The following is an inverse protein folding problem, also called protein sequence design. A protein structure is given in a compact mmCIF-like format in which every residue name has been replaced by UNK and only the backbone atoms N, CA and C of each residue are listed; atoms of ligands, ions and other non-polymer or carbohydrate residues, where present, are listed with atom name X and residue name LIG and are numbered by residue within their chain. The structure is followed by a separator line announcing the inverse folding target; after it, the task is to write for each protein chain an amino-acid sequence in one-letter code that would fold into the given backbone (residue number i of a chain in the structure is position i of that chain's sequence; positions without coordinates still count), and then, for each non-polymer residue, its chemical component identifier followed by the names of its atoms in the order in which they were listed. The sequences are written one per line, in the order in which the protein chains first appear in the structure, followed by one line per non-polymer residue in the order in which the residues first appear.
data_IF_815838392560
#
_entry.id   IF_815838392560
#
_cell.length_a   1.000
_cell.length_b   1.000
_cell.length_c   1.000
_cell.angle_alpha   90.00
_cell.angle_beta   90.00
_cell.angle_gamma   90.00
#
_symmetry.space_group_name_H-M   'P 1'
#
loop_
_entity.id
_entity.type
_entity.pdbx_description
1 polymer ?
#
# COMPACT_ATOMS: atom_id res chain seq x y z
N UNK A 1 4.82 10.86 21.88
CA UNK A 1 4.41 9.54 21.56
C UNK A 1 4.54 9.62 19.68
N UNK A 2 4.32 8.64 18.81
CA UNK A 2 4.91 8.74 17.73
C UNK A 2 4.23 7.12 17.01
N UNK A 3 3.09 7.31 16.18
CA UNK A 3 2.65 6.08 15.34
C UNK A 3 3.45 5.57 14.16
N UNK A 4 3.36 4.67 13.67
CA UNK A 4 4.12 4.39 12.34
C UNK A 4 2.92 2.89 12.19
N UNK A 5 3.44 3.49 10.97
CA UNK A 5 2.87 2.44 10.03
C UNK A 5 3.08 1.48 8.95
N UNK A 6 2.89 0.34 8.61
CA UNK A 6 3.19 -1.08 8.32
C UNK A 6 4.95 -1.04 7.87
N UNK A 7 5.40 -0.02 7.05
CA UNK A 7 6.26 0.42 5.91
C UNK A 7 7.54 1.45 6.96
N UNK A 8 7.50 1.69 8.50
CA UNK A 8 8.17 1.74 9.28
C UNK A 8 8.03 3.76 9.51
N UNK A 9 7.33 4.42 8.61
CA UNK A 9 6.73 5.47 8.34
C UNK A 9 6.18 6.22 9.29
N UNK A 10 6.61 7.40 10.17
CA UNK A 10 5.66 7.90 11.14
C UNK A 10 4.67 8.69 10.87
N UNK A 11 3.45 7.34 10.29
CA UNK A 11 2.10 8.36 10.00
C UNK A 11 1.86 9.75 11.27
N UNK A 12 1.94 9.62 12.20
CA UNK A 12 1.85 10.92 13.41
C UNK A 12 2.44 10.58 14.48
N UNK A 13 2.85 12.21 14.82
CA UNK A 13 3.72 12.13 16.16
C UNK A 13 3.44 13.27 17.10
N UNK A 14 3.54 13.55 18.15
CA UNK A 14 3.47 14.46 19.11
C UNK A 14 4.75 14.85 19.39
N UNK A 15 5.28 16.33 20.03
CA UNK A 15 6.05 17.20 20.20
C UNK A 15 5.92 17.87 21.31
N UNK A 16 6.12 18.69 22.16
CA UNK A 16 5.93 19.16 23.32
C UNK A 16 5.92 20.83 22.90
N UNK A 17 5.14 21.78 23.09
CA UNK A 17 3.94 21.66 24.37
C UNK A 17 2.87 20.94 24.34
N UNK A 18 2.50 19.80 22.97
CA UNK A 18 1.22 19.22 22.73
C UNK A 18 1.58 18.14 23.48
N UNK A 19 0.14 17.33 24.05
CA UNK A 19 0.02 16.45 25.05
C UNK A 19 -1.29 15.05 24.40
N UNK A 20 -1.93 15.39 23.51
CA UNK A 20 -2.78 14.83 22.99
C UNK A 20 -2.65 14.95 21.18
N UNK A 21 -2.42 13.26 20.62
CA UNK A 21 -2.48 13.09 19.74
C UNK A 21 -4.00 12.24 19.46
N UNK A 22 -4.11 12.25 18.14
CA UNK A 22 -5.31 11.74 17.19
C UNK A 22 -5.01 11.37 15.99
N UNK A 23 -5.15 9.88 15.78
CA UNK A 23 -4.85 9.77 14.03
C UNK A 23 -6.01 8.43 14.03
N UNK A 24 -6.44 8.95 12.57
CA UNK A 24 -7.09 7.19 12.31
C UNK A 24 -6.38 6.63 11.24
N UNK A 25 -6.77 5.22 11.46
CA UNK A 25 -6.21 4.23 11.09
C UNK A 25 -7.23 3.07 10.38
N UNK A 26 -6.89 2.84 9.05
CA UNK A 26 -7.56 1.79 8.45
C UNK A 26 -7.02 0.71 8.40
N UNK A 27 -8.18 -0.66 8.91
CA UNK A 27 -7.39 -1.43 9.34
C UNK A 27 -7.25 -3.03 8.43
N UNK A 28 -7.88 -2.80 7.11
CA UNK A 28 -8.01 -3.41 6.30
C UNK A 28 -7.42 -2.50 4.77
N UNK A 29 -6.15 -3.11 4.65
CA UNK A 29 -5.10 -2.04 4.15
C UNK A 29 -4.10 -3.23 3.38
N UNK A 30 -3.93 -2.46 1.95
CA UNK A 30 -2.70 -3.42 1.08
C UNK A 30 -1.81 -2.86 0.90
N UNK A 31 -0.76 -3.51 1.24
CA UNK A 31 0.63 -3.04 0.96
C UNK A 31 1.52 -3.01 -0.80
N UNK A 32 1.65 -2.20 -1.53
CA UNK A 32 1.59 -2.46 -3.00
C UNK A 32 2.95 -2.22 -3.35
N UNK A 33 3.84 -3.00 -3.73
CA UNK A 33 5.21 -2.43 -4.35
C UNK A 33 5.27 -1.40 -5.48
N UNK A 34 6.10 -0.58 -6.13
CA UNK A 34 6.13 0.17 -7.09
C UNK A 34 5.63 -1.08 -7.85
N UNK A 35 4.80 -0.53 -8.85
CA UNK A 35 5.12 -1.22 -10.21
C UNK A 35 4.29 0.25 -11.77
N UNK A 36 5.27 0.06 -12.64
CA UNK A 36 4.46 0.93 -13.85
C UNK A 36 3.29 1.42 -13.73
N UNK A 37 1.94 -0.14 -13.51
CA UNK A 37 0.77 0.96 -13.79
C UNK A 37 0.12 0.77 -12.14
N UNK A 38 0.91 1.00 -11.18
CA UNK A 38 0.23 1.53 -10.23
C UNK A 38 0.43 3.15 -10.20
N UNK A 39 1.58 3.64 -10.53
CA UNK A 39 2.02 5.13 -10.94
C UNK A 39 1.85 5.79 -9.77
N UNK A 40 2.36 5.08 -8.73
CA UNK A 40 2.37 5.99 -7.27
C UNK A 40 1.13 6.02 -6.39
N UNK A 41 0.08 5.15 -6.79
CA UNK A 41 -1.22 5.36 -6.12
C UNK A 41 -2.08 6.07 -7.67
N UNK A 42 -1.75 6.82 -8.92
CA UNK A 42 -2.66 7.70 -9.36
C UNK A 42 -3.23 6.53 -10.43
N UNK A 43 -3.35 5.00 -10.42
CA UNK A 43 -4.25 4.52 -11.05
C UNK A 43 -5.50 4.02 -10.23
N UNK A 44 -5.13 3.64 -9.26
CA UNK A 44 -6.66 3.83 -8.20
C UNK A 44 -7.62 5.35 -7.95
N UNK A 45 -6.30 6.62 -8.08
CA UNK A 45 -7.39 7.30 -7.93
C UNK A 45 -8.37 7.97 -9.19
N UNK A 46 -7.56 7.36 -10.03
CA UNK A 46 -7.83 7.35 -11.61
C UNK A 46 -9.51 6.43 -11.62
N UNK A 47 -9.32 5.18 -11.35
CA UNK A 47 -10.23 3.77 -11.13
C UNK A 47 -11.46 4.81 -10.46
N UNK A 48 -11.11 5.01 -8.81
CA UNK A 48 -11.87 5.19 -8.20
C UNK A 48 -12.49 5.88 -7.19
N UNK A 49 -11.63 6.81 -7.60
CA UNK A 49 -11.65 8.15 -7.22
C UNK A 49 -11.75 8.73 -5.55
N UNK A 50 -12.61 8.39 -4.88
CA UNK A 50 -12.89 9.28 -3.27
C UNK A 50 -13.40 7.90 -2.31
N UNK A 51 -13.28 6.26 -3.41
CA UNK A 51 -13.87 5.34 -2.73
C UNK A 51 -12.26 4.51 -2.46
N UNK A 52 -11.32 5.58 -2.24
CA UNK A 52 -10.27 4.70 -2.19
C UNK A 52 -9.15 5.93 -1.31
N UNK A 53 -8.37 5.56 -0.30
CA UNK A 53 -7.29 6.15 0.40
C UNK A 53 -5.90 5.41 0.22
N UNK A 54 -4.95 6.23 -0.20
CA UNK A 54 -3.43 5.75 -0.32
C UNK A 54 -2.69 7.31 0.73
N UNK A 55 -1.59 5.87 1.18
CA UNK A 55 -0.24 6.87 1.66
C UNK A 55 1.01 5.99 0.69
N UNK A 56 1.84 7.06 -0.25
CA UNK A 56 2.70 6.14 -1.53
C UNK A 56 3.99 6.95 -1.11
N UNK A 57 4.81 5.79 -1.01
CA UNK A 57 6.31 6.73 0.02
C UNK A 57 7.47 6.18 -1.20
N UNK A 58 7.63 7.34 -1.74
CA UNK A 58 8.73 6.96 -2.74
C UNK A 58 9.95 6.88 -2.79
N UNK A 59 10.53 6.96 -1.62
CA UNK A 59 11.96 6.55 -0.86
C UNK A 59 11.52 4.99 -0.45
N UNK A 60 10.41 4.41 -0.01
CA UNK A 60 10.23 3.09 0.46
C UNK A 60 9.95 2.37 -0.87
N UNK A 61 9.47 2.46 -2.32
CA UNK A 61 8.82 2.41 -3.48
C UNK A 61 7.59 1.19 -3.30
N UNK A 62 6.88 1.89 -2.12
CA UNK A 62 5.73 1.45 -2.10
C UNK A 62 4.65 1.99 -1.39
N UNK A 63 3.72 1.51 -1.47
CA UNK A 63 2.64 2.05 -0.37
C UNK A 63 1.45 1.47 -0.07
N UNK A 64 0.71 2.38 0.95
CA UNK A 64 -0.40 1.47 1.89
C UNK A 64 -1.70 1.81 1.12
N UNK A 65 -2.55 1.59 0.85
CA UNK A 65 -4.02 1.51 0.09
C UNK A 65 -5.15 1.02 1.06
N UNK A 66 -6.31 1.87 1.26
CA UNK A 66 -7.56 1.19 2.20
C UNK A 66 -8.49 1.53 0.57
N UNK A 67 -9.90 0.89 1.20
CA UNK A 67 -11.63 1.01 0.60
C UNK A 67 -11.62 1.88 1.62
N UNK A 68 -12.41 3.53 0.88
CA UNK A 68 -14.15 3.34 1.87
C UNK A 68 -15.02 3.34 1.41
N UNK A 69 -14.94 2.23 0.22
CA UNK A 69 -16.34 1.59 -0.56
C UNK A 69 -16.56 0.16 0.13
N UNK A 70 -17.74 0.07 1.19
CA UNK A 70 -18.20 -0.56 1.65
C UNK A 70 -18.84 -1.91 0.79
N UNK A 71 -18.65 -1.59 -0.77
CA UNK A 71 -19.03 -2.79 -1.51
C UNK A 71 -17.96 -3.53 -2.07
N UNK A 72 -16.45 -2.86 -1.98
CA UNK A 72 -15.73 -3.32 -2.97
C UNK A 72 -14.24 -3.26 -1.97
N UNK A 73 -13.37 -4.54 -1.24
CA UNK A 73 -12.02 -4.28 -0.85
C UNK A 73 -11.12 -3.91 -1.73
N UNK A 74 -9.95 -3.17 -0.61
CA UNK A 74 -8.65 -3.16 -1.48
C UNK A 74 -8.38 -4.22 -2.53
N UNK A 75 -8.06 -5.05 -1.83
CA UNK A 75 -7.64 -6.32 -2.91
C UNK A 75 -8.27 -6.56 -4.04
N UNK A 76 -9.86 -6.67 -4.19
CA UNK A 76 -10.27 -6.24 -5.08
C UNK A 76 -10.16 -5.11 -6.00
N UNK A 77 -10.03 -4.11 -5.20
CA UNK A 77 -9.90 -2.81 -6.48
C UNK A 77 -8.51 -3.05 -6.79
N UNK A 78 -7.36 -3.21 -6.18
CA UNK A 78 -6.20 -3.54 -6.85
C UNK A 78 -5.88 -4.93 -7.87
N UNK A 79 -6.84 -5.99 -7.22
CA UNK A 79 -6.97 -6.89 -8.46
C UNK A 79 -6.99 -6.60 -9.93
N UNK A 80 -8.23 -5.95 -9.91
CA UNK A 80 -9.54 -4.99 -11.11
C UNK A 80 -8.58 -3.83 -11.62
N UNK A 81 -7.20 -3.38 -11.38
CA UNK A 81 -6.00 -2.77 -11.70
C UNK A 81 -5.31 -3.44 -12.14
N UNK A 82 -5.27 -4.34 -12.35
CA UNK A 82 -4.19 -5.24 -12.53
C UNK A 82 -2.41 -5.21 -11.62
N UNK A 83 -2.88 -4.33 -10.49
CA UNK A 83 -1.45 -4.84 -9.34
C UNK A 83 -1.58 -5.68 -8.68
N UNK A 84 -0.46 -6.25 -7.92
CA UNK A 84 -0.21 -7.43 -7.15
C UNK A 84 -0.31 -7.09 -5.94
N UNK A 85 -0.25 -7.61 -4.66
CA UNK A 85 0.30 -7.06 -3.49
C UNK A 85 1.36 -7.50 -3.21
N UNK A 86 2.16 -6.91 -2.03
CA UNK A 86 3.51 -7.27 -2.13
C UNK A 86 4.24 -9.12 -1.96
N UNK A 87 3.36 -9.87 -1.10
CA UNK A 87 3.69 -11.02 -1.04
C UNK A 87 3.18 -11.72 -2.17
N UNK A 88 2.25 -11.63 -3.10
CA UNK A 88 1.97 -11.69 -4.32
C UNK A 88 2.66 -12.08 -5.46
N UNK A 89 3.53 -10.33 -5.94
CA UNK A 89 4.69 -10.16 -6.88
C UNK A 89 5.89 -10.85 -6.49
N UNK A 90 5.97 -10.54 -5.19
CA UNK A 90 7.14 -11.73 -4.34
C UNK A 90 7.16 -13.08 -5.07
N UNK A 91 5.85 -13.71 -4.41
CA UNK A 91 5.29 -15.12 -5.52
C UNK A 91 6.17 -15.60 -6.39
N UNK A 92 5.40 -14.56 -7.27
CA UNK A 92 5.55 -14.26 -8.97
C UNK A 92 6.85 -14.11 -8.83
N UNK A 93 7.55 -13.26 -8.66
CA UNK A 93 8.83 -13.34 -8.85
C UNK A 93 9.99 -14.39 -8.47
N UNK A 94 9.84 -14.93 -7.60
CA UNK A 94 10.01 -16.56 -7.22
C UNK A 94 10.12 -17.70 -7.79
N UNK A 95 8.66 -17.75 -8.61
CA UNK A 95 8.52 -18.49 -9.38
C UNK A 95 8.85 -18.32 -10.38
N UNK A 96 9.05 -17.12 -11.10
CA UNK A 96 10.00 -16.88 -12.94
C UNK A 96 11.44 -17.06 -12.33
N UNK A 97 12.25 -16.66 -11.18
CA UNK A 97 13.28 -17.25 -11.40
C UNK A 97 13.67 -18.25 -11.07
N UNK A 98 12.59 -19.44 -10.71
CA UNK A 98 12.90 -21.31 -10.31
C UNK A 98 12.62 -21.54 -11.63
N UNK A 99 12.29 -21.00 -12.36
CA UNK A 99 11.75 -21.47 -14.05
C UNK A 99 13.05 -21.26 -15.12
N UNK A 100 13.28 -19.92 -14.64
CA UNK A 100 14.52 -19.45 -15.35
C UNK A 100 16.40 -20.17 -14.88
N UNK A 101 16.20 -21.20 -13.68
CA UNK A 101 17.08 -21.67 -13.25
C UNK A 101 18.83 -20.97 -12.85
N UNK A 102 17.77 -19.37 -12.18
CA UNK A 102 18.96 -18.59 -11.91
C UNK A 102 19.22 -18.40 -10.17
N UNK A 103 18.34 -19.10 -9.85
CA UNK A 103 18.11 -19.46 -8.33
C UNK A 103 19.56 -20.29 -8.10
N UNK A 104 20.60 -19.55 -7.16
CA UNK A 104 21.37 -20.65 -5.91
C UNK A 104 20.01 -21.09 -4.97
#
# INVERSE_FOLDING_TARGET
ASIFEPTGEIAAQITPPQSVLVHELDLSYALLPWSSKLRNGEAFRKAYGDKVGFHYYDDEDCGIFWSNDPGTTIGEMARAIGVLELEDEMARVKEFYRKAKVWR
#
